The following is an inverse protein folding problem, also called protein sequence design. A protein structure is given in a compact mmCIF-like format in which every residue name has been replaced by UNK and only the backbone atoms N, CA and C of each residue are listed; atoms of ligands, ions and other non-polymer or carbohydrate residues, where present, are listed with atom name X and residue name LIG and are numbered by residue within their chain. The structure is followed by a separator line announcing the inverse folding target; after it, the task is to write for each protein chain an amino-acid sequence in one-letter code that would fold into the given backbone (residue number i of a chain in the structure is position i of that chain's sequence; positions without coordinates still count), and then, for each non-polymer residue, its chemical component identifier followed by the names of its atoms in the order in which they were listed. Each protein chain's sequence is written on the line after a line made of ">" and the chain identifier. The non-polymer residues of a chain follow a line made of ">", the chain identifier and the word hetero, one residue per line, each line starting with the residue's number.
data_IF_204854361935
#
_entry.id   IF_204854361935
#
_cell.length_a   1.000
_cell.length_b   1.000
_cell.length_c   1.000
_cell.angle_alpha   90.00
_cell.angle_beta   90.00
_cell.angle_gamma   90.00
#
_symmetry.space_group_name_H-M   'P 1'
#
loop_
_entity.id
_entity.type
_entity.pdbx_description
1 polymer ?
#
# COMPACT_ATOMS: atom_id res chain seq x y z
N UNK A 1 -11.71 6.18 -13.02
CA UNK A 1 -10.33 6.52 -13.97
C UNK A 1 -9.93 4.83 -13.98
N UNK A 2 -10.32 4.31 -14.80
CA UNK A 2 -10.42 2.68 -14.81
C UNK A 2 -9.33 1.97 -15.55
N UNK A 3 -8.06 2.08 -14.69
CA UNK A 3 -6.94 1.35 -15.26
C UNK A 3 -7.15 -0.12 -15.13
N UNK A 4 -7.10 -0.78 -16.25
CA UNK A 4 -7.21 -2.41 -16.39
C UNK A 4 -7.24 -3.48 -17.22
N UNK A 5 -6.48 -3.28 -18.67
CA UNK A 5 -6.60 -4.85 -19.35
C UNK A 5 -4.79 -4.65 -20.09
N UNK A 6 -4.81 -3.17 -20.25
CA UNK A 6 -3.59 -3.06 -21.37
C UNK A 6 -2.32 -3.52 -20.92
N UNK A 7 -1.44 -3.96 -21.48
CA UNK A 7 0.16 -4.72 -21.49
C UNK A 7 0.86 -3.87 -20.63
N UNK A 8 1.77 -4.34 -19.86
CA UNK A 8 2.49 -3.44 -18.84
C UNK A 8 3.47 -2.16 -19.29
N UNK A 9 3.79 -2.09 -20.20
CA UNK A 9 4.14 -1.11 -20.57
C UNK A 9 3.50 0.01 -21.33
N UNK A 10 2.18 -0.12 -21.77
CA UNK A 10 0.89 0.72 -21.77
C UNK A 10 0.91 1.34 -20.42
N UNK A 11 0.84 0.42 -19.19
CA UNK A 11 0.19 0.44 -18.01
C UNK A 11 1.01 1.57 -17.51
N UNK A 12 2.23 1.22 -17.77
CA UNK A 12 3.83 2.36 -17.47
C UNK A 12 3.25 3.63 -18.04
N UNK A 13 3.39 4.08 -19.31
CA UNK A 13 3.17 5.44 -19.66
C UNK A 13 2.32 6.03 -19.37
N UNK A 14 0.81 5.43 -19.09
CA UNK A 14 -0.35 5.98 -18.69
C UNK A 14 -0.25 6.00 -16.95
N UNK A 15 0.10 5.62 -16.11
CA UNK A 15 0.73 5.81 -14.87
C UNK A 15 1.51 6.67 -14.62
N UNK A 16 2.31 7.03 -15.13
CA UNK A 16 3.45 7.98 -15.36
C UNK A 16 2.79 9.19 -15.87
N UNK A 17 2.33 9.22 -16.80
CA UNK A 17 1.63 10.48 -17.54
C UNK A 17 0.35 11.11 -16.23
N UNK A 18 0.03 10.44 -15.51
CA UNK A 18 -1.17 10.50 -14.37
C UNK A 18 -0.53 11.23 -13.39
N UNK A 19 0.57 9.81 -13.00
CA UNK A 19 1.05 10.89 -11.78
C UNK A 19 1.92 11.78 -11.39
N UNK A 20 2.45 12.27 -12.38
CA UNK A 20 3.14 13.16 -12.96
C UNK A 20 2.46 14.78 -13.35
N UNK A 21 1.13 14.34 -13.66
CA UNK A 21 -0.25 15.52 -14.14
C UNK A 21 -0.15 16.84 -13.36
N UNK A 22 -0.38 17.79 -13.62
CA UNK A 22 -0.70 18.72 -12.31
C UNK A 22 -2.37 18.51 -12.46
N UNK A 23 -3.24 17.76 -12.74
CA UNK A 23 -3.88 17.60 -12.57
C UNK A 23 -4.42 16.69 -11.46
N UNK A 24 -3.52 15.49 -11.62
CA UNK A 24 -3.37 14.19 -10.15
C UNK A 24 -2.91 15.47 -8.85
N UNK A 25 -1.82 16.23 -9.20
CA UNK A 25 -1.20 16.46 -7.99
C UNK A 25 -2.02 17.93 -7.08
N UNK A 26 -3.14 18.43 -8.13
CA UNK A 26 -3.23 20.10 -7.60
C UNK A 26 -4.79 19.16 -6.92
N UNK A 27 -4.77 17.60 -7.32
CA UNK A 27 -6.41 17.15 -6.84
C UNK A 27 -7.59 17.69 -7.50
N UNK A 28 -7.43 18.12 -8.96
CA UNK A 28 -8.15 18.80 -9.15
C UNK A 28 -9.72 17.86 -10.00
N UNK A 29 -10.83 18.56 -9.49
CA UNK A 29 -12.12 18.01 -9.93
C UNK A 29 -12.59 16.74 -8.96
N UNK A 30 -12.04 16.75 -7.35
CA UNK A 30 -12.53 15.94 -6.47
C UNK A 30 -12.91 16.64 -5.03
N UNK A 31 -14.48 16.41 -4.79
CA UNK A 31 -14.89 18.08 -4.34
C UNK A 31 -14.23 17.78 -2.74
N UNK A 32 -13.73 18.12 -2.01
CA UNK A 32 -13.32 18.22 -0.62
C UNK A 32 -12.95 17.06 0.10
N UNK A 33 -12.93 15.63 -0.78
CA UNK A 33 -12.27 14.23 -0.42
C UNK A 33 -11.09 14.28 -0.88
N UNK A 34 -10.38 13.07 0.41
CA UNK A 34 -8.79 13.09 -0.41
C UNK A 34 -8.67 11.97 -1.77
N UNK A 35 -8.77 12.17 -2.52
CA UNK A 35 -8.28 11.58 -4.04
C UNK A 35 -7.85 9.91 -3.87
N UNK A 36 -8.07 8.93 -3.53
CA UNK A 36 -7.76 7.19 -3.81
C UNK A 36 -7.77 7.14 -5.39
N UNK A 37 -6.32 6.52 -5.57
CA UNK A 37 -5.94 6.22 -7.39
C UNK A 37 -5.93 4.56 -6.96
N UNK A 38 -6.97 3.94 -7.45
CA UNK A 38 -6.62 2.49 -7.33
C UNK A 38 -6.19 1.79 -9.22
N UNK A 39 -5.31 1.08 -9.12
CA UNK A 39 -4.78 0.09 -10.00
C UNK A 39 -4.77 -1.36 -10.07
N UNK A 40 -5.99 -1.83 -10.17
CA UNK A 40 -5.96 -3.45 -10.04
C UNK A 40 -5.12 -3.83 -11.36
N UNK A 41 -4.63 -4.90 -10.81
CA UNK A 41 -4.43 -6.13 -11.80
C UNK A 41 -4.45 -7.87 -11.33
N UNK A 42 -4.02 -8.69 -12.15
CA UNK A 42 -4.45 -9.93 -11.88
C UNK A 42 -3.31 -10.66 -11.46
N UNK A 43 -3.61 -11.48 -9.95
CA UNK A 43 -2.54 -11.57 -9.17
C UNK A 43 -1.22 -12.76 -10.14
N UNK A 44 -1.28 -12.90 -11.20
CA UNK A 44 -0.34 -13.73 -12.05
C UNK A 44 1.35 -12.41 -12.59
N UNK A 45 0.05 -10.57 -12.60
CA UNK A 45 1.40 -10.00 -12.86
C UNK A 45 1.75 -9.20 -11.70
N UNK A 46 2.11 -10.01 -10.47
CA UNK A 46 2.27 -9.08 -8.89
C UNK A 46 3.78 -9.20 -9.43
N UNK A 47 4.63 -9.92 -10.03
CA UNK A 47 6.16 -9.29 -10.17
C UNK A 47 6.56 -8.35 -10.91
N UNK A 48 5.51 -8.38 -12.39
CA UNK A 48 5.66 -7.67 -13.34
C UNK A 48 5.33 -6.16 -13.10
N UNK A 49 3.89 -5.72 -11.93
CA UNK A 49 3.32 -4.81 -11.31
C UNK A 49 4.62 -4.13 -10.25
N UNK A 50 5.45 -5.02 -9.35
CA UNK A 50 6.50 -4.91 -8.43
C UNK A 50 7.45 -3.91 -9.35
N UNK A 51 7.97 -4.59 -9.95
CA UNK A 51 9.07 -3.72 -10.76
C UNK A 51 8.37 -3.17 -11.59
N UNK A 52 7.72 -2.52 -12.03
CA UNK A 52 6.53 -1.67 -12.91
C UNK A 52 6.24 -0.15 -11.64
N UNK A 53 6.06 -0.20 -10.27
CA UNK A 53 5.92 0.95 -9.47
C UNK A 53 7.55 0.99 -8.87
N UNK A 54 8.08 0.17 -8.86
CA UNK A 54 9.59 0.43 -8.31
C UNK A 54 9.87 1.63 -9.69
N UNK A 55 9.90 1.25 -11.03
CA UNK A 55 10.45 2.44 -12.18
C UNK A 55 9.86 3.54 -12.34
N UNK A 56 8.18 3.55 -11.90
CA UNK A 56 7.66 4.58 -11.69
C UNK A 56 8.02 5.93 -10.89
N UNK A 57 8.46 4.66 -9.62
CA UNK A 57 8.79 5.53 -8.05
C UNK A 57 9.91 6.08 -8.66
N UNK A 58 10.74 5.90 -9.22
CA UNK A 58 12.49 6.56 -9.80
C UNK A 58 12.15 7.09 -10.37
N UNK A 59 11.05 6.47 -11.66
CA UNK A 59 10.94 8.18 -12.57
C UNK A 59 10.21 9.24 -12.27
N UNK A 60 9.39 9.37 -11.48
CA UNK A 60 8.69 10.50 -11.00
C UNK A 60 9.80 10.96 -9.99
N UNK A 61 10.50 10.36 -9.20
CA UNK A 61 11.35 11.11 -8.58
C UNK A 61 12.46 11.95 -9.23
N UNK A 62 13.37 11.44 -10.52
CA UNK A 62 13.67 11.82 -11.45
C UNK A 62 13.01 13.46 -11.48
N UNK A 63 11.98 13.64 -12.28
CA UNK A 63 10.73 14.19 -12.30
C UNK A 63 10.70 15.63 -10.76
N UNK A 64 11.28 15.18 -9.97
CA UNK A 64 11.07 16.14 -8.99
C UNK A 64 10.02 15.86 -8.17
N UNK A 65 9.34 14.85 -8.22
CA UNK A 65 8.29 14.11 -7.19
C UNK A 65 8.60 13.85 -5.95
N UNK A 66 8.24 13.95 -5.25
CA UNK A 66 8.27 13.05 -3.44
C UNK A 66 7.55 11.83 -3.65
N UNK A 67 7.84 10.77 -3.68
CA UNK A 67 7.48 9.58 -3.81
C UNK A 67 7.31 8.90 -2.64
N UNK A 68 6.54 8.73 -1.79
CA UNK A 68 6.34 7.54 -0.49
C UNK A 68 5.69 6.74 -1.24
N UNK A 69 7.04 5.20 -1.04
CA UNK A 69 6.20 4.47 -0.90
C UNK A 69 6.34 3.57 0.42
N UNK A 70 4.57 2.98 0.69
CA UNK A 70 4.36 1.80 1.54
C UNK A 70 4.16 0.28 1.38
N UNK A 71 4.71 -0.45 1.55
CA UNK A 71 4.09 -2.01 1.29
C UNK A 71 3.53 -2.51 2.73
N UNK A 72 2.08 -2.80 3.13
CA UNK A 72 1.40 -3.23 3.80
C UNK A 72 2.25 -4.22 4.60
N UNK A 73 2.56 -4.95 3.97
CA UNK A 73 2.71 -6.67 4.05
C UNK A 73 4.71 -6.57 5.49
N UNK A 74 5.22 -5.77 4.51
CA UNK A 74 6.43 -5.01 5.00
C UNK A 74 6.12 -4.76 6.37
N UNK A 75 5.36 -3.24 6.73
CA UNK A 75 4.91 -2.78 7.27
C UNK A 75 3.97 -3.47 8.61
N UNK A 76 3.25 -4.52 8.42
CA UNK A 76 2.81 -5.59 9.36
C UNK A 76 3.67 -6.47 10.19
N UNK A 77 4.58 -6.50 8.93
CA UNK A 77 5.84 -7.51 9.99
C UNK A 77 6.68 -6.48 10.67
N UNK A 78 6.85 -5.25 10.10
CA UNK A 78 7.50 -4.51 11.24
C UNK A 78 6.71 -4.07 12.10
N UNK A 79 5.96 -4.12 12.56
CA UNK A 79 4.51 -3.78 13.91
C UNK A 79 4.74 -4.88 14.18
N UNK A 80 4.41 -6.17 13.89
CA UNK A 80 4.70 -7.23 14.61
C UNK A 80 6.26 -7.56 15.68
N UNK A 81 7.11 -7.07 14.71
CA UNK A 81 8.64 -7.37 15.39
C UNK A 81 9.24 -5.95 16.29
N UNK A 82 8.19 -4.82 16.50
CA UNK A 82 8.77 -4.11 17.50
C UNK A 82 7.73 -4.10 18.78
N UNK A 83 6.94 -5.04 18.46
CA UNK A 83 6.50 -5.44 19.83
C UNK A 83 7.01 -6.89 20.08
N UNK A 84 7.97 -7.67 19.65
CA UNK A 84 8.14 -8.66 19.87
C UNK A 84 7.37 -10.18 19.54
N UNK A 85 6.21 -9.74 18.43
CA UNK A 85 5.46 -10.63 18.56
C UNK A 85 5.40 -11.61 17.26
N UNK A 86 6.23 -11.42 16.37
CA UNK A 86 7.11 -11.58 15.22
C UNK A 86 7.24 -13.49 15.51
N UNK A 87 8.60 -12.84 16.64
CA UNK A 87 9.06 -14.48 16.98
C UNK A 87 7.91 -15.11 17.46
N UNK A 88 7.02 -15.17 18.49
CA UNK A 88 6.03 -16.01 19.30
C UNK A 88 5.07 -16.25 18.39
N UNK A 89 4.85 -15.34 16.99
CA UNK A 89 3.41 -15.94 15.97
C UNK A 89 4.52 -16.87 15.02
N UNK A 90 5.58 -16.80 14.92
CA UNK A 90 6.02 -18.15 13.86
C UNK A 90 6.18 -19.66 14.77
N UNK A 91 7.13 -19.18 16.05
CA UNK A 91 6.64 -20.65 16.99
C UNK A 91 5.45 -20.99 17.30
N UNK A 92 4.40 -20.24 17.32
CA UNK A 92 2.85 -21.05 17.64
C UNK A 92 2.18 -21.12 15.95
N UNK A 93 2.45 -20.72 15.10
CA UNK A 93 1.79 -21.13 13.40
C UNK A 93 1.85 -22.29 13.20
N UNK A 94 2.96 -23.37 13.40
CA UNK A 94 2.38 -24.75 13.59
C UNK A 94 1.55 -25.61 13.98
N UNK A 95 1.02 -25.26 15.57
CA UNK A 95 -0.08 -25.49 16.12
C UNK A 95 -1.21 -24.83 16.28
N UNK A 96 -1.00 -23.94 15.57
CA UNK A 96 -2.50 -23.00 15.02
C UNK A 96 -3.36 -23.40 14.00
N UNK A 97 -4.72 -23.61 14.28
CA UNK A 97 -5.50 -23.54 13.35
C UNK A 97 -5.66 -22.27 12.10
N UNK A 98 -5.49 -22.19 10.88
CA UNK A 98 -6.05 -20.82 9.98
C UNK A 98 -6.75 -19.84 10.86
N UNK A 99 -7.63 -20.52 11.37
CA UNK A 99 -8.56 -19.30 11.91
C UNK A 99 -8.34 -18.79 13.05
N UNK A 100 -7.70 -19.48 14.12
CA UNK A 100 -6.81 -18.48 15.45
C UNK A 100 -5.74 -17.80 15.08
N UNK A 101 -5.16 -18.07 14.10
CA UNK A 101 -3.95 -17.35 13.22
C UNK A 101 -4.43 -16.41 12.63
N UNK A 102 -5.49 -16.10 11.64
CA UNK A 102 -6.06 -15.18 11.34
C UNK A 102 -6.64 -13.83 12.47
N UNK A 103 -7.26 -14.81 13.36
CA UNK A 103 -8.25 -13.92 14.59
C UNK A 103 -6.77 -13.02 15.55
N UNK A 104 -5.37 -14.23 15.82
CA UNK A 104 -4.54 -13.46 15.93
C UNK A 104 -3.83 -12.20 15.12
N UNK A 105 -3.41 -12.30 14.03
CA UNK A 105 -3.24 -11.04 13.19
C UNK A 105 -3.84 -10.09 13.21
N UNK A 106 -5.71 -10.32 12.80
CA UNK A 106 -6.17 -9.45 13.40
C UNK A 106 -6.60 -8.25 14.55
N UNK A 107 -6.17 -8.86 15.73
CA UNK A 107 -6.46 -8.40 16.72
C UNK A 107 -5.10 -8.08 17.09
N UNK A 108 -3.65 -8.04 16.46
CA UNK A 108 -2.35 -7.34 16.73
C UNK A 108 -2.08 -5.82 15.47
N UNK A 109 -3.26 -6.06 14.40
CA UNK A 109 -2.44 -5.60 13.41
C UNK A 109 -3.46 -4.83 12.71
N UNK A 110 -4.93 -4.49 13.51
CA UNK A 110 -5.97 -3.49 13.36
C UNK A 110 -5.17 -2.25 12.72
N UNK A 111 -5.79 -1.67 11.91
CA UNK A 111 -5.74 -0.90 10.92
C UNK A 111 -5.68 0.54 11.99
N UNK A 112 -6.42 0.75 12.42
CA UNK A 112 -7.40 2.53 12.85
C UNK A 112 -6.15 2.64 14.26
N UNK A 113 -6.18 1.49 15.17
CA UNK A 113 -5.02 1.50 16.31
C UNK A 113 -3.41 1.24 16.09
N UNK A 114 -3.35 1.10 14.87
CA UNK A 114 -1.30 0.10 14.49
C UNK A 114 -1.43 0.53 13.18
N UNK A 115 -1.97 0.60 12.08
CA UNK A 115 -1.19 1.05 10.46
C UNK A 115 -1.37 1.77 10.01
N UNK A 116 -2.43 2.61 10.24
CA UNK A 116 -2.76 4.18 10.16
C UNK A 116 -1.61 5.46 10.91
N UNK A 117 -2.06 5.37 12.15
CA UNK A 117 -1.11 5.50 12.80
C UNK A 117 0.39 5.57 12.33
N UNK A 118 0.99 4.35 12.20
CA UNK A 118 2.77 4.42 11.53
C UNK A 118 2.50 4.81 10.02
N UNK A 119 1.61 4.71 9.20
CA UNK A 119 1.32 5.43 7.59
C UNK A 119 1.81 7.00 8.03
N UNK A 120 1.06 7.70 8.76
CA UNK A 120 0.49 9.05 9.21
C UNK A 120 2.06 9.50 10.12
N UNK A 121 2.78 9.05 10.55
CA UNK A 121 4.06 9.08 11.23
C UNK A 121 4.90 9.22 10.30
N UNK A 122 5.05 8.55 9.19
CA UNK A 122 5.71 8.39 7.92
C UNK A 122 5.85 9.48 7.03
N UNK A 123 4.58 10.02 6.61
CA UNK A 123 4.17 10.68 6.11
C UNK A 123 4.59 12.57 6.91
N UNK A 124 4.26 12.12 8.05
CA UNK A 124 4.72 13.68 8.82
C UNK A 124 6.54 13.60 8.60
N UNK A 125 6.98 12.47 8.96
CA UNK A 125 8.62 12.19 9.17
C UNK A 125 8.78 12.71 7.11
N UNK A 126 8.38 12.56 6.63
CA UNK A 126 8.74 12.35 4.82
C UNK A 126 7.36 13.11 4.38
N UNK A 127 6.95 14.04 3.86
CA UNK A 127 5.96 14.51 3.48
C UNK A 127 5.97 14.19 2.03
N UNK A 128 5.26 13.50 1.34
CA UNK A 128 5.01 13.18 0.16
C UNK A 128 4.21 13.82 -0.87
N UNK A 129 4.75 14.12 -2.54
CA UNK A 129 3.50 14.32 -3.46
C UNK A 129 2.65 13.62 -3.42
N UNK A 130 3.22 12.24 -3.93
CA UNK A 130 2.20 10.94 -3.81
C UNK A 130 2.51 9.90 -2.68
N UNK A 131 1.97 9.42 -2.29
CA UNK A 131 1.89 7.58 -1.35
C UNK A 131 1.39 6.89 -2.21
N UNK A 132 2.48 6.02 -2.17
CA UNK A 132 1.97 4.37 -3.08
C UNK A 132 1.74 3.67 -1.91
N UNK A 133 0.69 2.93 -1.96
CA UNK A 133 0.69 2.17 -1.24
C UNK A 133 0.56 0.39 -2.06
N UNK A 134 0.92 -0.55 -1.41
CA UNK A 134 1.31 -1.52 -2.42
C UNK A 134 1.17 -2.97 -1.32
N UNK A 135 0.89 -3.95 -1.04
CA UNK A 135 1.30 -5.94 -0.84
C UNK A 135 0.01 -5.41 -0.06
N UNK A 136 -1.43 -5.18 -0.62
CA UNK A 136 -2.63 -5.06 -0.29
C UNK A 136 -2.97 -6.76 -0.62
N UNK A 137 -2.39 -7.27 -1.32
CA UNK A 137 -3.06 -9.07 -1.47
C UNK A 137 -2.14 -10.27 -0.45
N UNK A 138 -0.86 -9.74 -0.03
CA UNK A 138 -0.05 -10.38 0.84
C UNK A 138 -0.94 -10.30 2.55
N UNK A 139 -1.54 -8.96 2.28
CA UNK A 139 -2.26 -8.46 3.56
C UNK A 139 -3.55 -9.16 4.01
N UNK A 140 -4.42 -9.24 2.96
CA UNK A 140 -6.04 -10.67 3.11
C UNK A 140 -5.33 -11.84 3.25
N UNK A 141 -6.69 -11.93 4.40
CA UNK A 141 -7.87 -11.17 4.95
C UNK A 141 -7.91 -10.36 6.52
N UNK A 142 -6.35 -10.53 7.19
CA UNK A 142 -6.42 -9.71 8.49
C UNK A 142 -6.40 -8.29 8.22
N UNK A 143 -5.77 -7.75 7.01
CA UNK A 143 -6.03 -6.49 6.75
C UNK A 143 -6.67 -6.22 5.78
N UNK A 144 -8.07 -4.80 6.05
CA UNK A 144 -8.96 -4.86 4.64
C UNK A 144 -8.77 -3.84 4.34
N UNK A 145 -8.46 -3.30 2.61
CA UNK A 145 -8.08 -1.93 2.63
C UNK A 145 -8.93 -1.09 2.66
N UNK A 146 -10.42 -1.53 2.26
CA UNK A 146 -11.56 -0.40 3.12
C UNK A 146 -11.36 0.41 3.81
N UNK A 147 -11.06 -0.39 5.18
CA UNK A 147 -10.83 0.74 6.46
C UNK A 147 -9.53 1.10 6.57
N UNK A 148 -9.09 0.84 5.98
CA UNK A 148 -7.27 1.94 5.06
C UNK A 148 -8.13 3.26 4.65
N UNK A 149 -8.68 3.14 3.67
CA UNK A 149 -9.30 4.04 2.68
C UNK A 149 -10.37 5.01 3.35
N UNK A 150 -10.94 4.30 4.13
CA UNK A 150 -11.91 5.19 4.80
C UNK A 150 -11.61 6.19 6.55
N UNK A 151 -10.35 6.12 6.76
CA UNK A 151 -9.81 6.39 7.72
C UNK A 151 -8.28 7.04 7.59
N UNK A 152 -8.08 7.47 6.36
CA UNK A 152 -7.22 7.96 6.01
C UNK A 152 -7.32 9.75 5.78
#
# INVERSE_FOLDING_TARGET
>A
MKIGSGPIHERYQHLLAVITSDRFLKLQGIGNEVPFFICPYKPDEELAMQRLQKQLREKANEEGLNILHINLYDLAVERLKERGLWEQILEMEPDMSKAELLETLDGVLDCKSNLIPAIAARIEQQPPDVLFISGIGEVYPYIRTHNLLENM
#
